data_IF_597226803725
#
_entry.id   IF_597226803725
#
_cell.length_a   1.000
_cell.length_b   1.000
_cell.length_c   1.000
_cell.angle_alpha   90.00
_cell.angle_beta   90.00
_cell.angle_gamma   90.00
#
_symmetry.space_group_name_H-M   'P 1'
#
loop_
_entity.id
_entity.type
_entity.pdbx_description
1 polymer ?
#
# COMPACT_ATOMS: atom_id res chain seq x y z
N UNK A 1 17.69 14.32 15.48
CA UNK A 1 17.94 12.50 15.51
C UNK A 1 16.07 12.61 15.21
N UNK A 2 15.72 12.12 14.04
CA UNK A 2 14.23 11.90 13.79
C UNK A 2 14.75 10.42 13.92
N UNK A 3 14.18 9.39 15.12
CA UNK A 3 14.16 7.91 15.02
C UNK A 3 13.96 7.16 13.70
N UNK A 4 14.76 6.56 13.32
CA UNK A 4 14.61 5.61 11.65
C UNK A 4 13.33 4.71 12.63
N UNK A 5 12.12 4.86 11.95
CA UNK A 5 10.84 3.79 12.34
C UNK A 5 10.88 2.77 11.17
N UNK A 6 11.81 1.35 11.40
CA UNK A 6 11.45 0.62 10.57
C UNK A 6 9.94 0.19 10.50
N UNK A 7 9.92 -0.36 9.19
CA UNK A 7 8.31 -1.17 8.55
C UNK A 7 8.24 -1.57 9.62
N UNK A 8 9.02 -2.86 10.44
CA UNK A 8 8.74 -4.14 11.22
C UNK A 8 8.50 -3.06 12.19
N UNK A 9 9.05 -2.60 12.87
CA UNK A 9 8.67 -1.63 14.47
C UNK A 9 7.22 -0.90 14.29
N UNK A 10 6.94 -0.33 13.36
CA UNK A 10 5.53 0.27 13.06
C UNK A 10 4.46 -0.91 12.90
N UNK A 11 4.79 -2.12 12.01
CA UNK A 11 4.01 -3.14 12.02
C UNK A 11 3.49 -3.73 13.88
N UNK A 12 4.55 -3.60 14.98
CA UNK A 12 4.41 -4.25 16.15
C UNK A 12 4.03 -3.28 16.53
N UNK A 13 3.87 -1.86 16.56
CA UNK A 13 3.08 -0.99 17.36
C UNK A 13 1.92 -0.98 16.76
N UNK A 14 1.87 -0.61 15.39
CA UNK A 14 0.21 -1.02 15.04
C UNK A 14 -0.69 -2.28 15.56
N UNK A 15 0.14 -3.12 16.05
CA UNK A 15 -0.38 -4.89 16.25
C UNK A 15 -0.87 -4.59 17.97
N UNK A 16 0.33 -4.10 18.94
CA UNK A 16 -0.26 -3.63 19.90
C UNK A 16 -0.84 -2.75 20.49
N UNK A 17 -1.14 -1.25 19.75
CA UNK A 17 -1.80 -0.88 19.78
C UNK A 17 -3.87 -1.53 19.36
N UNK A 18 -3.82 -1.72 18.21
CA UNK A 18 -5.11 -2.61 17.55
C UNK A 18 -5.29 -4.19 18.35
N UNK A 19 -4.44 -4.47 19.88
CA UNK A 19 -4.89 -5.87 20.21
C UNK A 19 -6.16 -5.88 21.00
N UNK A 20 -7.05 -7.06 20.37
CA UNK A 20 -8.26 -7.48 20.64
C UNK A 20 -9.48 -6.82 19.63
N UNK A 21 -9.00 -6.61 18.61
CA UNK A 21 -9.70 -5.51 17.25
C UNK A 21 -9.90 -6.79 16.22
N UNK A 22 -9.12 -7.89 16.36
CA UNK A 22 -9.00 -9.03 15.75
C UNK A 22 -9.28 -8.60 13.92
N UNK A 23 -9.99 -9.13 13.32
CA UNK A 23 -10.42 -9.26 11.76
C UNK A 23 -10.04 -7.50 10.69
N UNK A 24 -10.99 -6.57 11.89
CA UNK A 24 -10.72 -5.48 12.17
C UNK A 24 -9.25 -4.54 11.48
N UNK A 25 -8.57 -5.24 12.53
CA UNK A 25 -7.21 -5.09 12.72
C UNK A 25 -6.12 -5.01 11.60
N UNK A 26 -6.35 -6.85 11.36
CA UNK A 26 -5.48 -7.19 10.11
C UNK A 26 -6.25 -6.91 8.64
N UNK A 27 -7.14 -6.52 9.12
CA UNK A 27 -7.84 -5.21 7.57
C UNK A 27 -7.63 -4.17 7.33
N UNK A 28 -7.24 -3.34 8.10
CA UNK A 28 -6.70 -2.26 8.24
C UNK A 28 -5.47 -2.03 8.30
N UNK A 29 -4.33 -3.35 8.28
CA UNK A 29 -3.32 -3.61 8.62
C UNK A 29 -2.91 -3.69 7.21
N UNK A 30 -4.03 -4.60 6.19
CA UNK A 30 -3.52 -4.81 4.69
C UNK A 30 -3.87 -3.77 4.19
N UNK A 31 -5.12 -3.10 4.51
CA UNK A 31 -5.00 -1.71 3.42
C UNK A 31 -3.82 -0.56 3.87
N UNK A 32 -3.83 -0.71 4.99
CA UNK A 32 -1.91 0.57 4.91
C UNK A 32 -1.31 -0.06 4.25
N UNK A 33 -0.90 -1.24 4.09
CA UNK A 33 0.52 -2.13 3.78
C UNK A 33 0.12 -1.85 2.10
N UNK A 34 -0.60 -2.06 1.62
CA UNK A 34 -1.59 -1.75 0.10
C UNK A 34 -1.51 -0.50 -0.52
N UNK A 35 -1.88 0.83 0.22
CA UNK A 35 -2.11 1.98 -0.10
C UNK A 35 -0.63 2.24 -0.23
N UNK A 36 0.33 2.16 0.77
CA UNK A 36 1.65 2.58 1.11
C UNK A 36 2.79 1.82 -0.31
N UNK A 37 2.39 0.34 -0.36
CA UNK A 37 2.98 -0.18 -1.47
C UNK A 37 2.79 0.62 -2.87
N UNK A 38 1.16 0.83 -3.31
CA UNK A 38 0.89 1.76 -4.54
C UNK A 38 1.36 2.78 -4.75
N UNK A 39 1.16 3.28 -3.51
CA UNK A 39 1.91 5.37 -3.68
C UNK A 39 3.51 5.23 -3.27
N UNK A 40 3.75 4.71 -3.05
CA UNK A 40 5.32 4.69 -3.16
C UNK A 40 5.62 3.80 -4.21
N UNK A 41 5.25 3.07 -5.15
CA UNK A 41 5.61 2.46 -6.20
C UNK A 41 6.32 3.68 -7.45
N UNK A 42 7.05 3.25 -8.53
CA UNK A 42 7.55 3.97 -9.66
C UNK A 42 5.86 3.73 -10.48
N UNK A 43 5.41 5.22 -10.81
CA UNK A 43 4.40 5.20 -12.10
C UNK A 43 4.40 5.72 -13.59
N UNK A 44 5.78 4.79 -14.08
CA UNK A 44 5.63 4.73 -15.28
C UNK A 44 4.63 5.09 -16.86
N UNK A 45 5.19 6.06 -17.50
CA UNK A 45 4.28 6.32 -18.42
C UNK A 45 3.81 5.55 -19.38
N UNK A 46 2.93 4.45 -19.37
CA UNK A 46 2.73 3.64 -20.76
C UNK A 46 1.86 3.62 -21.63
N UNK A 47 1.29 5.34 -21.58
CA UNK A 47 0.16 5.38 -22.03
C UNK A 47 -1.37 5.37 -21.46
N UNK A 48 -2.38 5.66 -22.16
CA UNK A 48 -3.91 6.22 -21.54
C UNK A 48 -4.64 4.79 -20.99
N UNK A 49 -3.81 3.49 -21.83
CA UNK A 49 -3.81 2.25 -21.25
C UNK A 49 -3.28 1.21 -21.01
N UNK A 50 -2.15 1.87 -20.66
CA UNK A 50 -0.56 1.19 -19.90
C UNK A 50 -0.80 0.42 -18.52
N UNK A 51 -1.81 1.17 -17.40
CA UNK A 51 -2.35 0.61 -16.13
C UNK A 51 -1.52 -0.48 -15.89
N UNK A 52 -2.47 -1.78 -16.19
CA UNK A 52 -1.97 -3.33 -16.05
C UNK A 52 -0.79 -3.42 -16.38
N UNK A 53 0.14 -2.94 -17.49
CA UNK A 53 1.17 -3.43 -17.84
C UNK A 53 1.99 -2.72 -16.88
N UNK A 54 2.01 -1.75 -16.27
CA UNK A 54 2.71 -0.89 -15.18
C UNK A 54 2.84 -1.64 -14.29
N UNK A 55 1.53 -1.85 -13.78
CA UNK A 55 1.45 -2.90 -12.86
C UNK A 55 2.11 -4.42 -12.50
N UNK A 56 1.89 -5.01 -13.70
CA UNK A 56 2.49 -6.28 -13.67
C UNK A 56 4.87 -5.98 -13.71
N UNK A 57 4.91 -4.86 -14.49
CA UNK A 57 6.10 -4.38 -14.90
C UNK A 57 6.75 -4.05 -13.69
N UNK A 58 6.07 -3.21 -12.81
CA UNK A 58 6.77 -2.37 -11.93
C UNK A 58 6.06 -2.90 -10.45
N UNK A 59 4.97 -2.39 -10.66
CA UNK A 59 4.62 -2.96 -9.07
C UNK A 59 4.30 -4.50 -8.07
N UNK A 60 4.27 -5.19 -9.10
CA UNK A 60 4.03 -6.14 -8.91
C UNK A 60 5.52 -7.14 -8.29
N UNK A 61 6.79 -6.35 -8.90
CA UNK A 61 7.67 -6.79 -8.37
C UNK A 61 8.48 -6.41 -7.42
N UNK A 62 7.94 -4.94 -7.20
CA UNK A 62 7.96 -4.10 -5.86
C UNK A 62 7.30 -4.39 -4.38
N UNK A 63 6.10 -5.23 -4.85
CA UNK A 63 5.32 -5.81 -4.08
C UNK A 63 6.30 -7.20 -3.44
N UNK A 64 6.29 -7.68 -4.35
CA UNK A 64 7.06 -9.36 -4.24
C UNK A 64 8.28 -8.95 -2.83
N UNK A 65 9.34 -7.93 -3.44
CA UNK A 65 9.87 -7.75 -2.91
C UNK A 65 9.99 -6.93 -1.63
N UNK A 66 9.63 -6.20 -1.03
CA UNK A 66 8.95 -5.68 -0.11
C UNK A 66 7.88 -6.87 0.97
N UNK A 67 7.18 -7.12 0.35
CA UNK A 67 6.12 -8.37 1.65
C UNK A 67 6.83 -9.24 1.24
N UNK A 68 8.05 -10.04 0.65
CA UNK A 68 9.04 -11.36 1.24
C UNK A 68 9.64 -10.76 2.72
N UNK A 69 10.17 -9.65 2.92
CA UNK A 69 11.03 -9.06 3.95
C UNK A 69 10.40 -8.41 5.12
N UNK A 70 8.64 -8.18 4.85
CA UNK A 70 8.19 -8.37 6.35
C UNK A 70 6.60 -9.33 6.38
N UNK A 71 6.79 -9.84 5.54
CA UNK A 71 6.12 -11.22 5.94
C UNK A 71 5.90 -11.89 6.72
N UNK A 72 7.18 -12.48 7.32
CA UNK A 72 7.60 -12.59 8.65
C UNK A 72 6.68 -11.81 10.26
N UNK A 73 6.43 -11.03 9.77
CA UNK A 73 6.03 -9.90 11.13
C UNK A 73 4.64 -9.42 10.68
N UNK A 74 3.91 -9.08 9.04
CA UNK A 74 2.78 -9.29 9.13
C UNK A 74 1.52 -10.37 9.27
N UNK A 75 2.35 -11.56 9.50
CA UNK A 75 0.97 -12.67 9.12
C UNK A 75 0.15 -12.51 8.37
N UNK A 76 -0.38 -11.74 7.45
CA UNK A 76 -1.64 -10.94 6.63
C UNK A 76 -1.35 -12.29 5.58
N UNK A 77 -2.51 -12.04 4.98
CA UNK A 77 -2.61 -12.84 3.22
C UNK A 77 -2.15 -11.95 2.93
N UNK A 78 -0.72 -12.21 2.12
CA UNK A 78 -0.40 -11.55 0.54
C UNK A 78 -1.44 -11.51 -0.42
N UNK A 79 -2.35 -12.43 -0.60
CA UNK A 79 -3.48 -12.44 -2.15
C UNK A 79 -3.77 -10.80 -2.02
N UNK A 80 -4.73 -10.69 -0.93
CA UNK A 80 -4.81 -9.68 -0.32
C UNK A 80 -4.50 -8.57 -0.79
N UNK A 81 -3.15 -8.19 0.13
CA UNK A 81 -2.19 -7.19 -0.36
C UNK A 81 -2.32 -6.48 -2.27
N UNK A 82 -1.97 -7.89 -2.36
CA UNK A 82 -1.55 -7.92 -4.10
C UNK A 82 -2.67 -7.46 -4.46
N UNK A 83 -3.82 -8.05 -4.82
CA UNK A 83 -5.03 -7.41 -5.65
C UNK A 83 -5.37 -6.20 -4.85
N UNK A 84 -5.23 -5.82 -3.73
CA UNK A 84 -5.66 -4.01 -3.07
C UNK A 84 -4.73 -3.57 -3.62
N UNK A 85 -2.96 -3.64 -3.79
CA UNK A 85 -2.07 -2.92 -4.45
C UNK A 85 -2.52 -2.18 -5.89
N UNK A 86 -2.63 -3.46 -6.39
CA UNK A 86 -2.96 -3.28 -8.03
C UNK A 86 -4.20 -2.53 -8.27
N UNK A 87 -5.41 -2.32 -7.37
CA UNK A 87 -6.54 -1.77 -7.92
C UNK A 87 -6.07 -0.46 -6.88
N UNK A 88 -5.77 -0.17 -6.13
CA UNK A 88 -5.23 1.11 -5.92
C UNK A 88 -4.12 2.22 -7.04
N UNK A 89 -3.50 1.16 -7.42
CA UNK A 89 -2.06 1.30 -8.18
C UNK A 89 -2.68 1.82 -9.95
N UNK A 90 -3.84 0.78 -10.20
CA UNK A 90 -4.28 1.27 -11.73
C UNK A 90 -5.04 2.48 -11.17
N UNK A 91 -6.30 2.70 -10.34
CA UNK A 91 -6.78 3.77 -10.10
C UNK A 91 -5.86 5.35 -10.08
N UNK A 92 -4.56 5.08 -9.26
CA UNK A 92 -3.55 6.04 -9.75
C UNK A 92 -3.47 5.90 -10.59
N UNK A 93 -2.77 5.55 -11.70
CA UNK A 93 -2.78 5.67 -12.83
C UNK A 93 -3.54 6.32 -13.85
N UNK A 94 -4.76 5.55 -13.69
CA UNK A 94 -5.93 6.58 -14.80
C UNK A 94 -5.79 7.66 -14.41
N UNK A 95 -5.80 7.97 -12.97
CA UNK A 95 -6.20 9.31 -12.66
C UNK A 95 -4.51 10.81 -13.24
N UNK A 96 -3.25 9.76 -13.43
CA UNK A 96 -2.32 10.52 -14.11
C UNK A 96 -2.08 10.73 -15.30
N UNK A 97 -2.59 9.48 -16.07
CA UNK A 97 -1.97 8.99 -17.53
C UNK A 97 -3.39 8.82 -18.40
N UNK A 98 -4.37 9.16 -17.76
CA UNK A 98 -5.94 8.87 -18.91
C UNK A 98 -6.60 9.71 -18.43
N UNK A 99 -6.83 10.97 -18.97
CA UNK A 99 -7.49 12.19 -19.17
C UNK A 99 -9.16 11.55 -19.18
N UNK A 100 -9.62 10.37 -19.75
CA UNK A 100 -11.34 9.79 -19.91
C UNK A 100 -11.19 8.73 -18.54
N UNK A 101 -10.15 7.91 -18.40
CA UNK A 101 -10.58 6.73 -17.42
C UNK A 101 -10.36 7.71 -15.62
N UNK A 102 -9.67 9.09 -15.48
CA UNK A 102 -9.86 9.57 -14.70
C UNK A 102 -11.10 10.15 -13.78
N UNK A 103 -11.86 10.36 -15.01
CA UNK A 103 -13.53 10.62 -14.64
C UNK A 103 -14.11 9.58 -14.44
N UNK A 104 -13.65 8.33 -14.14
CA UNK A 104 -14.26 6.99 -13.36
C UNK A 104 -13.52 6.61 -12.17
N UNK A 105 -12.81 7.32 -11.93
CA UNK A 105 -11.40 6.90 -10.73
C UNK A 105 -12.09 7.07 -9.75
N UNK A 106 -11.58 6.13 -8.66
CA UNK A 106 -12.80 5.76 -7.10
C UNK A 106 -11.53 6.83 -6.50
N UNK A 107 -12.17 7.13 -5.15
CA UNK A 107 -11.47 7.57 -4.21
C UNK A 107 -10.76 6.57 -3.48
N UNK A 108 -9.98 6.70 -2.87
CA UNK A 108 -8.97 5.74 -1.89
C UNK A 108 -10.01 5.03 -1.25
N UNK A 109 -10.60 5.74 -0.52
CA UNK A 109 -11.72 5.15 0.86
C UNK A 109 -12.82 4.77 -0.29
N UNK A 110 -13.32 4.67 -1.10
CA UNK A 110 -14.27 4.06 -2.21
C UNK A 110 -14.00 2.99 -2.64
N UNK A 111 -12.50 2.70 -2.83
CA UNK A 111 -11.72 1.48 -3.28
C UNK A 111 -11.63 0.55 -1.95
N UNK A 112 -11.32 1.00 -1.18
CA UNK A 112 -11.19 0.30 0.40
C UNK A 112 -12.89 -0.36 1.21
N UNK A 113 -13.93 1.04 0.93
CA UNK A 113 -14.91 0.35 0.99
C UNK A 113 -15.69 -0.97 0.75
N UNK A 114 -15.25 -0.94 -1.04
CA UNK A 114 -15.41 -1.62 -1.78
C UNK A 114 -15.06 -2.97 -1.63
N UNK A 115 -13.95 -2.76 -1.26
CA UNK A 115 -12.84 -4.30 -1.66
C UNK A 115 -12.39 -5.12 0.08
N UNK A 116 -12.78 -4.11 0.94
CA UNK A 116 -12.44 -4.59 2.63
C UNK A 116 -13.44 -4.09 3.39
N UNK A 117 -13.61 -3.16 3.21
CA UNK A 117 -15.23 -2.36 4.18
C UNK A 117 -14.90 -1.64 5.07
N UNK A 118 -16.14 -0.85 5.58
CA UNK A 118 -16.29 0.69 6.40
C UNK A 118 -16.01 1.00 7.60
N UNK A 119 -15.63 0.02 8.41
CA UNK A 119 -15.41 0.26 9.74
C UNK A 119 -14.04 0.62 9.88
N UNK A 120 -13.17 0.05 8.98
CA UNK A 120 -11.38 0.20 8.85
C UNK A 120 -10.91 1.38 8.99
N UNK A 121 -12.01 2.93 8.23
CA UNK A 121 -11.10 3.79 7.56
C UNK A 121 -10.83 4.51 8.52
N UNK A 122 -11.15 4.60 9.81
CA UNK A 122 -10.52 5.68 10.76
C UNK A 122 -9.25 5.12 11.83
N UNK A 123 -8.98 3.61 11.33
CA UNK A 123 -7.60 3.56 11.95
C UNK A 123 -6.80 3.63 10.74
N UNK A 124 -7.01 3.06 9.29
CA UNK A 124 -5.97 3.28 7.87
C UNK A 124 -5.89 5.11 8.35
N UNK A 125 -6.72 5.73 8.55
CA UNK A 125 -6.36 7.42 8.47
C UNK A 125 -5.06 7.61 9.80
N UNK A 126 -5.51 7.22 10.91
CA UNK A 126 -4.31 7.55 11.56
C UNK A 126 -3.50 7.22 11.72
N UNK A 127 -3.03 5.95 10.97
CA UNK A 127 -1.53 5.35 10.79
C UNK A 127 -0.79 5.55 9.29
N UNK A 128 -1.90 6.08 8.39
CA UNK A 128 -0.97 6.24 7.09
C UNK A 128 -0.06 7.03 6.60
N UNK A 129 -0.31 8.35 7.15
CA UNK A 129 1.03 9.18 7.10
C UNK A 129 2.42 8.23 7.81
N UNK A 130 2.39 7.63 8.91
CA UNK A 130 3.41 6.50 9.71
C UNK A 130 4.11 5.45 8.80
N UNK A 131 2.84 4.76 7.84
CA UNK A 131 3.29 3.98 7.05
C UNK A 131 3.81 4.36 6.05
N UNK A 132 3.42 5.42 5.54
CA UNK A 132 3.73 6.18 3.70
C UNK A 132 5.37 6.40 4.28
N UNK A 133 5.53 7.09 5.71
CA UNK A 133 7.21 7.81 5.71
C UNK A 133 8.29 6.41 5.59
N UNK A 134 7.48 5.25 6.70
CA UNK A 134 8.01 4.29 6.68
C UNK A 134 8.75 3.29 5.09
N UNK A 135 7.72 3.33 4.64
CA UNK A 135 8.16 2.86 3.07
C UNK A 135 9.24 3.74 2.46
N UNK A 136 9.26 5.06 2.57
CA UNK A 136 9.62 5.97 1.65
C UNK A 136 11.07 5.36 2.17
N UNK A 137 11.55 5.76 3.50
CA UNK A 137 12.55 5.41 3.76
C UNK A 137 13.33 3.99 3.29
N UNK A 138 12.65 3.10 3.59
CA UNK A 138 12.85 1.62 3.51
C UNK A 138 13.50 1.57 1.71
N UNK A 139 12.98 2.64 1.15
CA UNK A 139 13.31 2.51 -0.29
C UNK A 139 14.44 3.28 -0.62
N UNK A 140 14.68 4.92 0.39
CA UNK A 140 16.06 5.11 0.36
C UNK A 140 16.76 4.31 0.78
N UNK A 141 17.10 3.97 1.53
CA UNK A 141 17.86 2.78 2.35
C UNK A 141 18.52 2.06 1.22
N UNK A 142 17.83 1.23 0.11
CA UNK A 142 17.82 0.18 -0.69
C UNK A 142 18.29 0.74 -2.10
N UNK A 143 18.45 2.17 -2.23
CA UNK A 143 18.81 3.17 -3.09
C UNK A 143 20.32 2.85 -3.07
N UNK A 144 20.46 3.11 -1.62
CA UNK A 144 22.07 3.52 -0.89
C UNK A 144 23.02 2.71 -1.18
N UNK A 145 22.53 1.17 -0.84
CA UNK A 145 23.29 0.47 -0.78
C UNK A 145 23.43 -0.54 -2.17
N UNK A 146 22.96 0.03 -3.30
CA UNK A 146 23.13 -0.85 -4.33
C UNK A 146 24.04 0.22 -4.91
#
# INVERSE_FOLDING_TARGET
MTHKVTMGALIYDFKRKNEGKGVQATQALTTLVAITLAYNAPLPNNGPTGGQEAARTTLRPYITDIASRINEIMHIDFTSIDSLSIALYCNRYEQAWNPRGAIDAFSIQQIVHEGIGSDIWETVKLWLDRFMDAISFYQLEQREEG
#
